data_IF_109277023833
#
_entry.id   IF_109277023833
#
_cell.length_a   1.000
_cell.length_b   1.000
_cell.length_c   1.000
_cell.angle_alpha   90.00
_cell.angle_beta   90.00
_cell.angle_gamma   90.00
#
_symmetry.space_group_name_H-M   'P 1'
#
loop_
_entity.id
_entity.type
_entity.pdbx_description
1 polymer ?
#
# COMPACT_ATOMS: atom_id res chain seq x y z
N UNK A 1 -18.16 60.61 -32.48
CA UNK A 1 -19.08 61.82 -33.29
C UNK A 1 -20.41 61.87 -33.35
N UNK A 2 -20.78 63.33 -32.85
CA UNK A 2 -22.06 63.83 -33.01
C UNK A 2 -23.24 63.51 -32.40
N UNK A 3 -23.96 63.88 -31.43
CA UNK A 3 -24.13 65.08 -31.13
C UNK A 3 -26.15 64.91 -31.66
N UNK A 4 -26.61 64.81 -30.74
CA UNK A 4 -27.22 66.19 -30.14
C UNK A 4 -28.70 66.01 -31.00
N UNK A 5 -29.65 66.14 -30.47
CA UNK A 5 -30.75 67.65 -29.91
C UNK A 5 -32.30 66.87 -30.46
N UNK A 6 -33.10 67.06 -30.07
CA UNK A 6 -34.42 68.42 -29.56
C UNK A 6 -35.19 67.54 -28.53
N UNK A 7 -35.82 68.19 -27.51
CA UNK A 7 -36.51 69.36 -26.92
C UNK A 7 -37.90 69.25 -27.20
N UNK A 8 -38.95 69.54 -26.70
CA UNK A 8 -40.00 70.21 -26.87
C UNK A 8 -41.23 69.82 -27.50
N UNK A 9 -42.24 69.39 -26.44
CA UNK A 9 -43.22 70.64 -26.35
C UNK A 9 -44.39 70.10 -25.11
N UNK A 10 -44.07 69.96 -24.43
CA UNK A 10 -45.37 70.94 -23.03
C UNK A 10 -46.83 70.91 -23.56
N UNK A 11 -47.85 70.79 -23.44
CA UNK A 11 -49.00 71.42 -23.17
C UNK A 11 -50.18 70.22 -22.34
N UNK A 12 -50.35 69.88 -21.38
CA UNK A 12 -51.70 70.61 -20.32
C UNK A 12 -53.07 70.09 -21.11
N UNK A 13 -53.26 68.93 -20.24
CA UNK A 13 -54.75 69.21 -20.48
C UNK A 13 -54.89 68.79 -19.13
N UNK A 14 -55.01 69.40 -17.92
CA UNK A 14 -56.14 68.97 -17.16
C UNK A 14 -57.63 69.17 -17.37
N UNK A 15 -58.40 68.14 -17.00
CA UNK A 15 -59.68 68.13 -16.73
C UNK A 15 -60.05 66.82 -15.80
N UNK A 16 -60.34 67.26 -14.83
CA UNK A 16 -61.31 66.60 -13.56
C UNK A 16 -62.07 65.32 -14.57
N UNK A 17 -61.98 64.71 -13.13
CA UNK A 17 -63.67 64.12 -12.80
C UNK A 17 -63.45 63.43 -11.88
N UNK A 18 -64.22 63.56 -10.45
CA UNK A 18 -64.05 62.46 -9.43
C UNK A 18 -65.17 61.53 -9.78
N UNK A 19 -65.24 60.53 -8.97
CA UNK A 19 -66.55 59.78 -8.93
C UNK A 19 -65.72 58.67 -8.30
N UNK A 20 -66.01 58.24 -7.75
CA UNK A 20 -66.66 56.48 -7.31
C UNK A 20 -65.24 55.41 -6.99
N UNK A 21 -65.21 55.37 -5.42
CA UNK A 21 -64.44 54.52 -5.12
C UNK A 21 -64.62 53.67 -4.35
N UNK A 22 -65.97 53.42 -4.43
CA UNK A 22 -67.11 52.76 -3.76
C UNK A 22 -67.39 51.28 -4.73
N UNK A 23 -67.55 51.10 -5.98
CA UNK A 23 -67.79 50.70 -7.18
C UNK A 23 -66.60 49.48 -7.35
N UNK A 24 -65.06 49.91 -7.13
CA UNK A 24 -63.91 48.70 -7.44
C UNK A 24 -64.14 48.05 -6.07
N UNK A 25 -64.58 48.04 -4.57
CA UNK A 25 -64.70 47.13 -3.66
C UNK A 25 -65.97 46.20 -3.92
N UNK A 26 -67.18 46.42 -4.33
CA UNK A 26 -68.07 46.16 -4.70
C UNK A 26 -68.06 44.86 -6.04
N UNK A 27 -67.31 45.43 -6.96
CA UNK A 27 -67.30 44.65 -7.87
C UNK A 27 -65.88 43.43 -7.78
N UNK A 28 -64.77 44.09 -6.84
CA UNK A 28 -64.15 43.21 -5.88
C UNK A 28 -64.83 42.00 -4.81
N UNK A 29 -65.85 42.60 -4.30
CA UNK A 29 -66.67 41.55 -3.44
C UNK A 29 -67.21 40.70 -4.46
N UNK A 30 -68.33 41.16 -5.68
CA UNK A 30 -69.26 39.79 -6.47
C UNK A 30 -68.25 39.14 -6.86
N UNK A 31 -66.76 39.23 -7.35
CA UNK A 31 -65.82 38.62 -8.32
C UNK A 31 -64.98 37.72 -7.18
N UNK A 32 -65.02 38.26 -5.81
CA UNK A 32 -64.74 36.66 -5.09
C UNK A 32 -65.76 35.98 -4.59
N UNK A 33 -67.55 36.24 -4.35
CA UNK A 33 -68.13 35.36 -4.47
C UNK A 33 -68.22 34.17 -6.01
N UNK A 34 -68.24 35.26 -7.30
CA UNK A 34 -68.29 34.05 -8.48
C UNK A 34 -67.25 33.40 -8.34
N UNK A 35 -65.80 33.57 -7.56
CA UNK A 35 -64.69 32.59 -7.44
C UNK A 35 -64.94 31.30 -6.45
N UNK A 36 -66.13 32.12 -5.24
CA UNK A 36 -65.81 30.80 -4.30
C UNK A 36 -67.33 29.90 -4.77
N UNK A 37 -68.00 30.44 -5.66
CA UNK A 37 -68.82 30.18 -6.47
C UNK A 37 -68.44 28.78 -7.73
N UNK A 38 -67.63 29.06 -8.09
CA UNK A 38 -66.75 28.57 -9.17
C UNK A 38 -65.92 27.65 -8.66
N UNK A 39 -65.38 27.93 -7.85
CA UNK A 39 -64.33 27.15 -6.80
C UNK A 39 -65.42 25.44 -5.78
N UNK A 40 -66.83 25.82 -5.90
CA UNK A 40 -67.67 25.20 -5.47
C UNK A 40 -68.42 23.95 -6.25
N UNK A 41 -68.12 24.72 -7.52
CA UNK A 41 -68.87 24.18 -8.79
C UNK A 41 -67.43 23.03 -9.44
N UNK A 42 -66.10 23.83 -9.39
CA UNK A 42 -65.21 22.42 -9.60
C UNK A 42 -65.09 21.37 -8.71
N UNK A 43 -65.41 21.73 -7.13
CA UNK A 43 -64.97 20.57 -6.08
C UNK A 43 -65.85 19.55 -6.62
N UNK A 44 -67.57 20.23 -6.67
CA UNK A 44 -68.69 19.08 -6.99
C UNK A 44 -68.34 18.10 -8.81
N UNK A 45 -67.87 18.49 -9.48
CA UNK A 45 -67.51 18.34 -10.91
C UNK A 45 -66.51 17.58 -10.76
N UNK A 46 -65.05 18.27 -10.21
CA UNK A 46 -64.17 16.86 -9.48
C UNK A 46 -64.73 15.87 -8.69
N UNK A 47 -65.65 15.98 -8.14
CA UNK A 47 -66.22 14.90 -7.15
C UNK A 47 -66.97 13.80 -7.94
N UNK A 48 -67.69 14.48 -8.96
CA UNK A 48 -68.64 13.80 -9.88
C UNK A 48 -67.88 12.60 -10.42
N UNK A 49 -66.42 13.38 -11.36
CA UNK A 49 -65.51 12.97 -11.87
C UNK A 49 -65.19 11.70 -11.21
N UNK A 50 -64.47 12.46 -10.24
CA UNK A 50 -63.65 11.25 -8.96
C UNK A 50 -64.43 9.91 -8.83
N UNK A 51 -65.70 10.03 -9.01
CA UNK A 51 -66.79 8.90 -8.55
C UNK A 51 -66.51 8.22 -10.36
N UNK A 52 -66.37 8.70 -11.15
CA UNK A 52 -66.87 7.65 -12.68
C UNK A 52 -65.73 7.08 -13.09
N UNK A 53 -64.68 7.69 -12.07
CA UNK A 53 -63.14 7.37 -13.05
C UNK A 53 -62.74 5.99 -12.07
N UNK A 54 -63.04 4.96 -11.57
CA UNK A 54 -62.60 3.65 -10.98
C UNK A 54 -61.47 3.14 -11.60
N UNK A 55 -61.12 3.51 -12.74
CA UNK A 55 -60.15 3.39 -13.20
C UNK A 55 -58.77 4.07 -13.18
N UNK A 56 -57.95 4.27 -12.09
CA UNK A 56 -56.54 4.91 -11.89
C UNK A 56 -55.47 3.74 -12.87
N UNK A 57 -55.57 4.58 -14.02
CA UNK A 57 -54.49 3.45 -15.09
C UNK A 57 -53.38 3.53 -14.05
N UNK A 58 -52.98 2.63 -13.33
CA UNK A 58 -51.98 2.46 -12.57
C UNK A 58 -50.39 2.32 -13.61
N UNK A 59 -50.16 3.62 -13.80
CA UNK A 59 -48.81 4.34 -13.94
C UNK A 59 -47.67 3.34 -14.20
N UNK A 60 -47.20 2.17 -14.76
CA UNK A 60 -46.54 1.20 -15.30
C UNK A 60 -45.11 1.71 -14.85
N UNK A 61 -44.06 1.82 -14.33
CA UNK A 61 -43.12 2.08 -14.33
C UNK A 61 -42.10 1.20 -14.64
N UNK A 62 -41.46 1.02 -15.88
CA UNK A 62 -40.28 0.78 -16.18
C UNK A 62 -38.86 0.54 -15.21
N UNK A 63 -38.23 -0.79 -15.00
CA UNK A 63 -37.10 -1.22 -14.26
C UNK A 63 -36.34 -2.10 -14.88
N UNK A 64 -35.36 -2.00 -14.39
CA UNK A 64 -34.19 -2.87 -14.52
C UNK A 64 -34.18 -3.77 -13.58
N UNK A 65 -34.16 -5.31 -13.56
CA UNK A 65 -33.70 -5.81 -12.30
C UNK A 65 -32.43 -6.99 -11.95
N UNK A 66 -31.79 -7.47 -11.31
CA UNK A 66 -30.59 -8.19 -11.61
C UNK A 66 -31.05 -9.43 -9.88
N UNK A 67 -31.07 -10.56 -10.55
CA UNK A 67 -31.11 -11.74 -9.55
C UNK A 67 -30.39 -11.26 -8.56
N UNK A 68 -30.23 -11.26 -7.11
CA UNK A 68 -29.26 -11.33 -6.09
C UNK A 68 -28.60 -12.89 -5.88
N UNK A 69 -27.85 -13.35 -5.77
CA UNK A 69 -26.86 -14.06 -6.01
C UNK A 69 -26.02 -13.86 -4.86
N UNK A 70 -25.42 -15.18 -4.12
CA UNK A 70 -24.43 -15.51 -3.00
C UNK A 70 -23.03 -15.29 -4.03
N UNK A 71 -22.34 -14.24 -3.62
CA UNK A 71 -20.73 -14.34 -3.67
C UNK A 71 -19.64 -14.00 -2.55
N UNK A 72 -18.77 -14.86 -2.90
CA UNK A 72 -17.04 -14.34 -2.08
C UNK A 72 -17.01 -12.33 -1.56
N UNK A 73 -17.07 -11.83 -0.96
CA UNK A 73 -17.26 -10.97 -0.13
C UNK A 73 -15.57 -10.41 0.63
N UNK A 74 -14.86 -9.68 0.19
CA UNK A 74 -13.73 -9.67 1.62
C UNK A 74 -14.06 -7.89 1.42
N UNK A 75 -13.21 -7.51 2.57
CA UNK A 75 -12.84 -6.04 2.78
C UNK A 75 -11.58 -6.31 3.20
N UNK A 76 -10.94 -5.30 3.20
CA UNK A 76 -9.68 -4.65 3.12
C UNK A 76 -9.21 -3.72 3.70
N UNK A 77 -8.42 -3.65 4.33
CA UNK A 77 -7.29 -2.30 5.27
C UNK A 77 -6.04 -2.31 4.23
N UNK A 78 -6.03 -1.25 3.30
CA UNK A 78 -5.36 -0.90 2.25
C UNK A 78 -4.30 -0.52 2.84
N UNK A 79 -3.28 -0.26 2.83
CA UNK A 79 -2.13 0.14 3.28
C UNK A 79 -0.62 0.14 2.00
N UNK A 80 -0.20 1.76 2.16
CA UNK A 80 0.88 1.46 1.35
C UNK A 80 2.47 1.30 1.56
N UNK A 81 3.70 0.22 1.10
CA UNK A 81 4.63 0.01 1.51
C UNK A 81 5.22 0.07 0.27
N UNK A 82 6.28 -0.46 1.16
CA UNK A 82 7.24 -0.34 -0.62
C UNK A 82 8.64 -1.89 -0.04
N UNK A 83 8.90 -2.51 -1.34
CA UNK A 83 9.80 -3.66 -1.47
C UNK A 83 11.55 -3.00 -0.75
N UNK A 84 11.60 -3.86 0.04
CA UNK A 84 13.05 -3.72 0.64
C UNK A 84 13.68 -5.10 0.58
N UNK A 85 14.95 -4.84 -0.07
CA UNK A 85 16.16 -6.20 0.53
C UNK A 85 16.18 -6.65 1.88
N UNK A 86 16.23 -8.42 2.04
CA UNK A 86 16.20 -8.64 3.71
C UNK A 86 17.77 -7.89 4.04
N UNK A 87 18.64 -8.64 3.13
CA UNK A 87 19.96 -8.33 3.00
C UNK A 87 20.62 -7.09 2.25
N UNK A 88 20.91 -5.74 3.09
CA UNK A 88 21.92 -4.91 2.46
C UNK A 88 22.83 -4.33 3.34
N UNK A 89 23.71 -4.62 3.18
CA UNK A 89 25.27 -4.20 3.66
C UNK A 89 26.24 -3.26 2.89
N UNK A 90 27.06 -2.41 3.59
CA UNK A 90 27.89 -1.25 3.29
C UNK A 90 29.31 -2.62 3.42
N UNK A 91 30.08 -2.40 2.51
CA UNK A 91 31.06 -2.88 2.59
C UNK A 91 31.85 -1.55 2.92
N UNK A 92 33.02 -1.92 4.03
CA UNK A 92 34.07 -0.83 4.69
C UNK A 92 35.23 -1.40 5.27
N UNK A 93 36.29 -0.49 4.80
CA UNK A 93 37.50 -0.75 5.11
C UNK A 93 37.48 -0.98 6.96
N UNK A 94 38.70 -2.46 6.91
CA UNK A 94 38.78 -2.60 8.53
C UNK A 94 39.92 -1.70 8.82
N UNK A 95 40.74 -1.55 8.03
CA UNK A 95 42.26 -0.73 8.15
C UNK A 95 42.63 0.62 7.20
N UNK A 96 43.04 1.21 7.71
CA UNK A 96 43.53 2.97 6.86
C UNK A 96 44.37 2.79 5.96
N UNK A 97 44.60 3.28 4.17
CA UNK A 97 45.28 3.31 3.86
C UNK A 97 44.60 3.65 2.65
N UNK A 98 45.48 3.63 1.12
CA UNK A 98 45.48 4.08 -0.03
C UNK A 98 44.32 2.69 -0.86
N UNK A 99 43.53 2.52 -1.63
CA UNK A 99 43.09 1.49 -2.48
C UNK A 99 43.76 1.47 -3.49
N UNK A 100 44.27 -0.19 -3.97
CA UNK A 100 45.01 0.44 -4.74
C UNK A 100 44.03 -0.65 -6.33
N UNK A 101 43.41 -1.36 -6.01
CA UNK A 101 42.44 -2.23 -6.69
C UNK A 101 41.01 -2.07 -6.58
N UNK A 102 40.13 -2.09 -7.33
CA UNK A 102 38.58 -2.71 -7.06
C UNK A 102 38.63 -3.01 -8.33
N UNK A 103 38.23 -4.51 -8.02
CA UNK A 103 37.54 -5.80 -8.37
C UNK A 103 35.90 -6.13 -9.18
N UNK A 104 35.21 -5.01 -8.57
CA UNK A 104 33.51 -4.89 -8.40
C UNK A 104 33.79 -3.76 -9.42
N UNK A 105 32.46 -4.11 -10.18
CA UNK A 105 31.52 -2.82 -10.87
C UNK A 105 30.13 -2.53 -10.51
N UNK A 106 29.38 -1.96 -10.48
CA UNK A 106 27.77 -1.61 -10.00
C UNK A 106 27.38 -2.48 -10.90
N UNK A 107 26.54 -3.36 -11.06
CA UNK A 107 25.82 -4.71 -11.18
C UNK A 107 26.33 -5.82 -11.42
N UNK A 108 27.49 -5.85 -10.79
CA UNK A 108 28.43 -7.41 -10.60
C UNK A 108 27.80 -8.07 -9.86
N UNK A 109 27.76 -9.33 -9.62
CA UNK A 109 27.33 -10.36 -8.81
C UNK A 109 28.09 -10.84 -8.53
N UNK A 110 28.31 -10.49 -6.89
CA UNK A 110 29.67 -11.36 -6.00
C UNK A 110 28.84 -11.98 -5.11
N UNK A 111 30.01 -13.04 -4.33
CA UNK A 111 30.08 -14.22 -3.52
C UNK A 111 30.34 -13.94 -1.75
N UNK A 112 29.84 -14.56 -1.23
CA UNK A 112 30.35 -14.03 0.52
C UNK A 112 31.60 -14.41 -0.03
N UNK A 113 32.76 -13.66 0.94
CA UNK A 113 33.99 -14.11 0.93
C UNK A 113 35.00 -13.73 -0.44
N UNK A 114 34.17 -13.06 -1.10
CA UNK A 114 34.80 -12.85 -2.45
C UNK A 114 35.73 -11.57 -2.26
N UNK A 115 37.06 -11.24 -2.80
CA UNK A 115 37.79 -9.91 -3.04
C UNK A 115 37.15 -9.08 -3.69
N UNK A 116 36.56 -7.79 -3.02
CA UNK A 116 36.29 -7.02 -3.83
C UNK A 116 37.14 -5.63 -4.10
N UNK A 117 37.80 -5.60 -3.42
CA UNK A 117 38.90 -4.32 -3.33
C UNK A 117 40.51 -5.05 -2.52
N UNK A 118 41.40 -4.26 -2.99
CA UNK A 118 42.54 -4.06 -1.69
C UNK A 118 42.78 -2.60 -1.76
N UNK A 119 43.32 -2.88 -0.46
CA UNK A 119 44.20 -1.48 -0.21
C UNK A 119 45.80 -1.17 0.21
N UNK A 120 46.82 -0.89 0.18
CA UNK A 120 48.25 -0.56 -0.24
C UNK A 120 48.51 -1.68 1.02
N UNK A 121 49.26 -3.07 1.15
CA UNK A 121 49.60 -3.60 2.07
C UNK A 121 51.09 -3.45 2.32
N UNK A 122 51.99 -3.09 1.22
CA UNK A 122 53.41 -3.20 0.66
C UNK A 122 54.27 -3.24 2.39
N UNK A 123 54.30 -2.36 3.26
CA UNK A 123 54.73 -2.40 4.55
C UNK A 123 54.53 -3.95 5.44
N UNK A 124 53.33 -4.44 5.01
CA UNK A 124 52.81 -5.02 5.95
C UNK A 124 53.45 -6.39 4.96
N UNK A 125 53.77 -6.66 4.33
CA UNK A 125 54.13 -8.01 3.34
C UNK A 125 55.41 -8.19 3.61
N UNK A 126 56.42 -6.72 3.37
CA UNK A 126 57.50 -6.64 3.66
C UNK A 126 57.30 -7.39 5.73
N UNK A 127 56.90 -7.18 6.22
CA UNK A 127 56.97 -7.56 7.85
C UNK A 127 56.67 -8.73 7.56
N UNK A 128 55.68 -9.42 6.79
CA UNK A 128 55.35 -10.80 6.70
C UNK A 128 56.85 -11.78 6.03
N UNK A 129 57.54 -10.83 5.70
CA UNK A 129 58.34 -11.75 4.86
C UNK A 129 59.87 -11.86 5.52
N UNK A 130 59.93 -10.52 6.39
CA UNK A 130 61.49 -10.93 7.30
C UNK A 130 60.94 -11.90 8.62
N UNK A 131 59.52 -11.74 8.62
CA UNK A 131 58.86 -13.06 10.30
C UNK A 131 59.43 -14.64 9.25
N UNK A 132 59.14 -14.56 8.05
CA UNK A 132 58.88 -16.09 7.34
C UNK A 132 60.71 -16.35 7.68
N UNK A 133 61.49 -15.45 6.63
CA UNK A 133 62.88 -15.79 6.71
C UNK A 133 63.53 -15.79 8.60
N UNK A 134 62.99 -15.37 9.42
CA UNK A 134 63.33 -16.12 10.60
C UNK A 134 62.95 -17.28 11.09
N UNK A 135 61.58 -17.71 10.46
CA UNK A 135 60.70 -18.45 10.59
C UNK A 135 61.41 -19.76 10.36
N UNK A 136 62.13 -19.60 9.10
CA UNK A 136 62.83 -20.47 7.94
C UNK A 136 64.21 -21.33 8.77
N UNK A 137 64.50 -20.02 8.97
CA UNK A 137 65.97 -20.47 10.37
C UNK A 137 65.85 -20.93 11.13
N UNK A 138 64.39 -20.74 12.26
CA UNK A 138 64.16 -21.24 13.20
C UNK A 138 63.93 -22.55 13.16
N UNK A 139 63.45 -23.36 11.93
CA UNK A 139 62.77 -24.07 11.78
C UNK A 139 63.45 -24.89 11.02
N UNK A 140 65.11 -24.81 11.24
CA UNK A 140 65.82 -25.54 10.29
C UNK A 140 66.69 -25.97 11.48
N UNK A 141 66.62 -25.00 12.44
CA UNK A 141 68.00 -24.61 13.66
C UNK A 141 66.62 -26.06 14.21
N UNK A 142 65.34 -25.93 14.66
CA UNK A 142 64.42 -26.92 15.18
C UNK A 142 64.64 -28.55 14.63
N UNK A 143 64.83 -28.66 13.51
CA UNK A 143 64.72 -29.82 12.56
C UNK A 143 65.98 -30.55 13.21
N UNK A 144 67.01 -29.76 12.78
CA UNK A 144 68.59 -30.24 13.62
C UNK A 144 68.60 -30.37 14.92
N UNK A 145 67.87 -29.86 15.46
CA UNK A 145 67.85 -30.52 17.25
C UNK A 145 67.02 -31.73 17.73
N UNK A 146 65.88 -31.95 16.84
CA UNK A 146 64.94 -32.54 16.74
C UNK A 146 65.82 -33.86 16.24
N UNK A 147 66.84 -34.26 15.02
CA UNK A 147 67.64 -35.36 14.56
C UNK A 147 68.00 -35.51 15.65
N UNK A 148 69.16 -34.81 16.75
CA UNK A 148 70.36 -35.13 17.89
C UNK A 148 69.50 -35.59 18.57
N UNK A 149 67.91 -35.37 19.20
CA UNK A 149 67.32 -35.67 20.15
C UNK A 149 66.98 -36.75 19.78
N UNK A 150 66.54 -37.36 19.11
CA UNK A 150 65.34 -38.87 18.90
C UNK A 150 66.95 -39.88 18.62
N UNK A 151 68.21 -39.16 18.39
CA UNK A 151 69.85 -40.77 18.61
C UNK A 151 70.11 -39.94 19.94
N UNK A 152 69.60 -39.30 21.14
CA UNK A 152 69.63 -39.38 21.88
C UNK A 152 71.16 -37.96 22.87
N UNK A 153 71.11 -37.22 21.30
CA UNK A 153 72.04 -36.61 21.62
C UNK A 153 72.06 -35.10 21.88
N UNK A 154 72.42 -34.95 22.65
CA UNK A 154 72.20 -33.48 22.91
C UNK A 154 71.49 -32.99 24.43
N UNK A 155 71.06 -31.59 25.09
CA UNK A 155 70.49 -31.34 25.76
C UNK A 155 68.69 -31.04 25.50
N UNK A 156 67.84 -31.60 26.53
CA UNK A 156 66.45 -31.61 26.58
C UNK A 156 66.21 -29.49 26.34
N UNK A 157 66.99 -29.39 27.09
CA UNK A 157 66.62 -27.70 27.04
C UNK A 157 67.05 -27.06 25.64
N UNK A 158 67.96 -27.53 25.09
CA UNK A 158 68.36 -27.11 23.56
C UNK A 158 67.39 -27.13 22.97
N UNK A 159 66.96 -28.40 22.66
CA UNK A 159 65.50 -29.19 21.83
C UNK A 159 64.15 -28.35 22.25
N UNK A 160 63.60 -28.64 23.02
CA UNK A 160 62.46 -27.05 23.85
C UNK A 160 62.80 -25.61 23.42
N UNK A 161 64.00 -25.16 23.64
CA UNK A 161 64.32 -24.00 23.26
C UNK A 161 64.44 -23.84 21.79
N UNK A 162 64.51 -24.30 20.96
CA UNK A 162 64.53 -24.39 19.39
C UNK A 162 63.24 -24.96 19.00
N UNK A 163 62.40 -25.88 20.07
CA UNK A 163 61.26 -25.92 19.60
C UNK A 163 60.21 -24.71 19.67
N UNK A 164 60.25 -24.24 20.96
CA UNK A 164 59.72 -23.10 21.38
C UNK A 164 59.54 -21.81 20.51
N UNK A 165 60.92 -21.67 19.73
CA UNK A 165 61.72 -20.39 19.46
C UNK A 165 60.24 -20.72 18.07
N UNK A 166 60.72 -21.80 17.50
CA UNK A 166 59.88 -22.05 15.60
C UNK A 166 58.42 -22.13 16.43
N UNK A 167 57.88 -22.07 17.64
CA UNK A 167 56.46 -22.07 17.52
C UNK A 167 55.64 -20.55 17.55
N UNK A 168 56.88 -20.08 18.51
CA UNK A 168 56.30 -18.44 18.78
C UNK A 168 56.41 -17.85 17.48
N UNK A 169 57.69 -18.03 16.28
CA UNK A 169 57.47 -17.42 15.54
C UNK A 169 56.28 -17.93 14.21
N UNK A 170 55.71 -19.35 14.39
CA UNK A 170 55.00 -19.74 13.58
C UNK A 170 53.27 -18.80 14.07
N UNK A 171 53.18 -18.68 15.27
CA UNK A 171 52.23 -17.64 15.93
C UNK A 171 52.43 -16.23 15.59
N UNK A 172 53.45 -15.98 15.34
CA UNK A 172 53.71 -14.70 15.11
C UNK A 172 53.65 -14.43 13.43
N UNK A 173 53.77 -15.38 12.37
CA UNK A 173 53.18 -15.45 11.19
C UNK A 173 51.99 -15.32 11.18
N UNK A 174 51.26 -15.78 11.88
CA UNK A 174 49.97 -16.31 11.77
C UNK A 174 48.96 -15.06 11.96
N UNK A 175 49.30 -14.79 13.32
CA UNK A 175 48.97 -13.00 13.11
C UNK A 175 49.30 -11.92 12.29
N UNK A 176 50.46 -11.84 11.46
CA UNK A 176 50.45 -10.96 10.31
C UNK A 176 49.96 -11.11 9.30
N UNK A 177 49.54 -12.66 8.97
CA UNK A 177 49.03 -13.09 8.20
C UNK A 177 47.45 -12.83 8.56
N UNK A 178 47.00 -12.40 9.33
CA UNK A 178 45.53 -12.42 9.78
C UNK A 178 45.38 -10.63 9.70
N UNK A 179 46.30 -10.01 9.82
CA UNK A 179 46.47 -8.36 9.82
C UNK A 179 46.71 -7.75 8.31
N UNK A 180 47.42 -9.07 7.63
CA UNK A 180 47.46 -8.47 6.12
C UNK A 180 46.15 -8.58 5.28
N UNK A 181 45.20 -10.28 5.82
CA UNK A 181 44.36 -10.39 5.40
C UNK A 181 43.45 -9.13 5.49
N UNK A 182 43.01 -8.29 6.43
CA UNK A 182 42.18 -7.33 6.99
C UNK A 182 42.47 -5.94 5.53
N UNK A 183 43.71 -6.06 4.91
CA UNK A 183 43.82 -5.43 3.95
C UNK A 183 43.36 -5.56 2.10
N UNK A 184 42.53 -6.78 2.39
CA UNK A 184 41.53 -7.08 0.92
C UNK A 184 40.15 -7.21 1.91
N UNK A 185 39.75 -6.59 0.94
CA UNK A 185 37.79 -6.16 1.44
C UNK A 185 37.73 -7.40 0.92
N UNK A 186 36.49 -8.31 1.54
CA UNK A 186 35.88 -8.84 0.92
C UNK A 186 33.97 -8.96 1.22
N UNK A 187 33.51 -9.38 0.17
CA UNK A 187 31.65 -9.28 0.38
C UNK A 187 31.75 -10.48 1.66
N UNK A 188 30.73 -9.60 2.75
CA UNK A 188 30.24 -10.33 3.55
C UNK A 188 28.83 -11.41 3.16
N UNK A 189 28.23 -10.42 2.46
CA UNK A 189 27.16 -11.26 1.58
C UNK A 189 27.41 -11.76 0.36
N UNK A 190 26.38 -12.76 -0.68
CA UNK A 190 26.58 -13.01 -1.86
C UNK A 190 25.41 -12.14 -2.66
N UNK A 191 25.25 -11.65 -3.58
CA UNK A 191 24.33 -10.34 -3.95
C UNK A 191 24.26 -9.83 -5.22
N UNK A 192 24.38 -8.24 -5.11
CA UNK A 192 24.18 -7.67 -6.57
C UNK A 192 25.35 -6.01 -6.19
N UNK A 193 26.25 -5.61 -6.69
CA UNK A 193 26.66 -4.09 -6.31
C UNK A 193 25.54 -3.40 -7.04
N UNK A 194 25.31 -2.51 -5.47
CA UNK A 194 24.55 -1.11 -5.94
C UNK A 194 25.40 -0.06 -6.41
N UNK A 195 26.33 0.55 -5.64
CA UNK A 195 26.99 1.42 -5.64
C UNK A 195 28.53 1.12 -5.44
N UNK A 196 29.44 1.72 -5.41
CA UNK A 196 30.80 1.79 -5.75
C UNK A 196 31.26 2.77 -5.46
N UNK A 197 30.97 3.79 -4.40
CA UNK A 197 31.63 5.46 -4.23
C UNK A 197 33.05 5.72 -3.96
N UNK A 198 33.39 4.92 -4.01
CA UNK A 198 35.64 4.94 -3.86
C UNK A 198 35.67 4.70 -5.02
N UNK A 199 36.97 5.10 -5.34
CA UNK A 199 37.84 5.10 -6.25
C UNK A 199 39.42 4.29 -6.36
N UNK A 200 40.14 4.06 -7.41
CA UNK A 200 41.57 3.33 -6.80
C UNK A 200 41.84 4.77 -6.70
N UNK A 201 43.00 4.54 -5.78
CA UNK A 201 43.81 6.17 -5.38
C UNK A 201 43.23 6.74 -3.76
N UNK A 202 41.79 6.68 -4.25
CA UNK A 202 40.94 6.98 -2.66
C UNK A 202 41.71 6.72 -1.32
N UNK A 203 41.75 7.43 -0.45
CA UNK A 203 42.27 6.78 0.75
C UNK A 203 40.98 6.36 1.59
N UNK A 204 41.35 5.24 2.02
CA UNK A 204 40.33 4.28 3.03
C UNK A 204 40.32 4.31 4.23
N UNK A 205 39.18 4.40 5.38
CA UNK A 205 39.47 4.32 6.63
C UNK A 205 38.24 3.46 7.44
N UNK A 206 38.30 2.75 8.42
CA UNK A 206 37.37 1.96 8.86
C UNK A 206 35.97 3.39 9.18
N UNK A 207 35.13 2.03 8.95
CA UNK A 207 33.70 3.07 8.80
C UNK A 207 33.77 3.60 7.27
N UNK A 208 34.47 3.95 6.25
CA UNK A 208 33.83 4.17 5.03
C UNK A 208 33.24 3.69 4.15
N UNK A 209 32.37 3.52 3.52
CA UNK A 209 31.74 2.58 2.75
C UNK A 209 32.51 2.94 1.29
N UNK A 210 32.82 1.43 0.86
CA UNK A 210 33.29 1.27 -0.47
C UNK A 210 32.49 0.68 -1.10
N UNK A 211 31.55 -0.31 -0.77
CA UNK A 211 30.52 -0.21 -1.64
C UNK A 211 29.34 -0.54 -1.00
N UNK A 212 28.23 -1.00 -1.67
CA UNK A 212 27.08 -1.29 -1.55
C UNK A 212 26.76 -2.70 -2.02
N UNK A 213 26.36 -3.52 -1.19
CA UNK A 213 25.86 -4.87 -1.48
C UNK A 213 24.60 -4.90 -1.02
N UNK A 214 23.88 -5.39 -2.30
CA UNK A 214 22.08 -5.78 -1.93
C UNK A 214 21.53 -7.27 -2.25
N UNK A 215 21.24 -8.08 -1.48
CA UNK A 215 20.59 -9.31 -1.72
C UNK A 215 19.58 -9.89 -2.69
N UNK A 216 18.89 -9.62 -3.86
CA UNK A 216 17.55 -9.31 -4.19
C UNK A 216 17.18 -10.92 -4.15
N UNK A 217 17.92 -11.96 -3.95
CA UNK A 217 16.95 -13.24 -3.68
C UNK A 217 16.46 -13.63 -2.06
N UNK A 218 16.31 -12.86 -1.71
CA UNK A 218 15.08 -12.52 -0.19
C UNK A 218 14.53 -11.01 0.05
N UNK A 219 13.43 -10.71 -0.80
CA UNK A 219 12.97 -10.08 -1.12
C UNK A 219 11.73 -9.70 0.71
N UNK A 220 11.02 -8.43 0.81
CA UNK A 220 10.19 -8.44 1.35
C UNK A 220 9.69 -6.83 1.61
N UNK A 221 7.90 -6.74 1.48
CA UNK A 221 7.58 -5.57 1.52
C UNK A 221 7.33 -5.15 3.02
N UNK A 222 7.53 -3.78 3.14
CA UNK A 222 7.84 -3.26 4.21
C UNK A 222 6.93 -2.10 4.21
N UNK A 223 5.76 -2.33 5.23
CA UNK A 223 4.81 -1.33 5.21
C UNK A 223 4.58 -0.64 6.29
N UNK A 224 4.56 0.51 6.41
CA UNK A 224 4.20 1.70 7.76
C UNK A 224 2.75 1.70 7.86
N UNK A 225 1.99 0.90 8.74
CA UNK A 225 0.68 0.84 9.60
C UNK A 225 -0.16 1.82 10.51
N UNK A 226 -0.77 3.22 10.31
CA UNK A 226 -1.18 3.71 11.01
C UNK A 226 -1.56 2.52 12.62
N UNK A 227 -1.44 3.51 13.54
CA UNK A 227 -1.50 2.63 14.52
C UNK A 227 -3.29 2.40 15.17
N UNK A 228 -4.06 3.11 14.16
CA UNK A 228 -5.40 3.04 14.22
C UNK A 228 -6.21 1.32 13.95
N UNK A 229 -5.07 0.90 13.09
CA UNK A 229 -5.05 -0.38 12.47
C UNK A 229 -4.59 -1.60 13.62
N UNK A 230 -3.63 -1.23 14.17
CA UNK A 230 -2.72 -2.00 15.13
C UNK A 230 -3.59 -3.52 15.71
N UNK A 231 -4.93 -3.29 16.17
CA UNK A 231 -6.21 -3.77 16.78
C UNK A 231 -6.77 -5.34 15.39
N UNK A 232 -6.31 -4.96 14.11
CA UNK A 232 -6.98 -5.55 13.12
C UNK A 232 -5.86 -6.85 12.99
N UNK A 233 -4.72 -5.81 12.80
CA UNK A 233 -3.07 -6.95 11.60
C UNK A 233 -3.37 -7.80 13.08
N UNK A 234 -2.80 -9.09 12.43
CA UNK A 234 -2.15 -10.15 13.05
C UNK A 234 -0.76 -11.14 12.07
N UNK A 235 -0.13 -11.14 13.32
CA UNK A 235 0.93 -12.41 12.25
C UNK A 235 0.03 -13.41 11.58
N UNK A 236 0.46 -13.96 10.12
CA UNK A 236 -0.16 -14.65 9.82
C UNK A 236 -1.38 -14.37 8.83
N UNK A 237 -2.22 -12.92 9.62
CA UNK A 237 -3.25 -12.26 8.10
C UNK A 237 -2.61 -12.60 7.25
N UNK A 238 -3.68 -13.06 5.96
CA UNK A 238 -3.26 -13.21 4.29
C UNK A 238 -3.33 -11.57 3.58
N UNK A 239 -2.67 -11.39 3.03
CA UNK A 239 -2.29 -9.98 2.08
C UNK A 239 -2.70 -10.47 0.39
N UNK A 240 -2.90 -9.65 -0.12
CA UNK A 240 -2.42 -9.19 -1.49
C UNK A 240 -1.97 -8.41 -1.61
N UNK A 241 -0.41 -8.24 -1.73
CA UNK A 241 0.14 -7.40 -2.43
C UNK A 241 0.49 -6.74 -3.86
N UNK A 242 -0.07 -5.53 -4.13
CA UNK A 242 -0.16 -5.18 -5.50
C UNK A 242 0.96 -4.32 -5.63
N UNK A 243 1.38 -4.56 -6.92
CA UNK A 243 2.68 -3.35 -7.85
C UNK A 243 2.26 -3.06 -9.01
N UNK A 244 1.68 -1.87 -8.67
CA UNK A 244 0.95 -1.21 -9.52
C UNK A 244 2.01 -0.62 -10.80
N UNK A 245 3.37 -0.15 -10.64
CA UNK A 245 4.38 -0.11 -11.66
C UNK A 245 4.58 -1.37 -12.57
N UNK A 246 4.53 -2.68 -11.99
CA UNK A 246 4.49 -3.52 -12.98
C UNK A 246 2.71 -4.23 -12.95
N UNK A 247 1.87 -3.86 -12.72
CA UNK A 247 0.68 -4.73 -12.97
C UNK A 247 0.62 -6.11 -11.88
N UNK A 248 1.22 -6.19 -11.32
CA UNK A 248 1.49 -7.27 -10.62
C UNK A 248 0.88 -7.45 -9.62
N UNK A 249 0.25 -8.91 -9.56
CA UNK A 249 -0.20 -9.07 -7.83
C UNK A 249 0.58 -10.21 -6.85
N UNK A 250 0.46 -10.20 -5.89
CA UNK A 250 1.12 -11.22 -4.84
C UNK A 250 0.28 -11.54 -3.87
N UNK A 251 -0.13 -13.05 -3.61
CA UNK A 251 -0.72 -12.91 -2.40
C UNK A 251 0.60 -13.61 -1.47
N UNK A 252 0.66 -13.23 -0.14
CA UNK A 252 1.60 -13.82 0.96
C UNK A 252 0.65 -13.61 2.36
N UNK A 253 1.43 -13.36 3.43
CA UNK A 253 0.72 -13.30 4.57
C UNK A 253 1.85 -12.47 5.71
N UNK A 254 1.60 -11.64 6.71
CA UNK A 254 1.93 -11.04 7.67
C UNK A 254 2.93 -12.14 8.26
N UNK A 255 4.38 -12.06 8.00
CA UNK A 255 5.20 -12.71 8.93
C UNK A 255 5.94 -11.67 10.23
N UNK A 256 5.41 -10.18 10.01
CA UNK A 256 5.98 -9.56 11.80
C UNK A 256 5.21 -8.55 11.16
N UNK A 257 5.19 -7.57 13.10
CA UNK A 257 4.10 -6.68 13.38
C UNK A 257 5.29 -6.04 14.26
N UNK A 258 5.61 -4.87 14.15
CA UNK A 258 6.68 -4.12 15.13
C UNK A 258 5.98 -4.46 16.68
N UNK A 259 6.56 -4.36 18.01
CA UNK A 259 6.47 -4.04 18.79
C UNK A 259 5.92 -2.93 19.96
N UNK A 260 6.69 -1.67 19.00
CA UNK A 260 6.24 -0.72 19.10
C UNK A 260 5.63 0.52 17.90
N UNK A 261 4.93 1.49 18.50
CA UNK A 261 4.84 2.42 17.43
C UNK A 261 5.91 3.38 17.62
N UNK A 262 6.36 3.86 16.24
CA UNK A 262 7.08 4.86 15.84
C UNK A 262 6.27 6.44 16.40
N UNK A 263 6.78 6.72 17.25
CA UNK A 263 6.59 8.13 17.59
C UNK A 263 6.68 9.37 16.37
N UNK A 264 7.26 9.49 16.10
CA UNK A 264 7.43 10.62 14.96
C UNK A 264 6.50 10.50 13.38
N UNK A 265 5.86 9.41 13.52
CA UNK A 265 4.78 8.88 12.19
C UNK A 265 3.56 8.22 12.83
N UNK A 266 3.77 7.96 14.19
CA UNK A 266 2.36 6.80 14.75
C UNK A 266 2.04 5.80 13.86
N UNK A 267 3.17 4.91 13.02
CA UNK A 267 2.95 4.18 12.42
C UNK A 267 3.43 2.67 13.07
N UNK A 268 3.09 1.48 13.21
CA UNK A 268 3.88 0.38 13.13
C UNK A 268 4.49 -0.22 11.90
N UNK A 269 5.53 -1.07 12.45
CA UNK A 269 6.47 -1.59 11.12
C UNK A 269 5.65 -2.94 11.09
N UNK A 270 5.09 -2.80 9.50
CA UNK A 270 4.71 -4.96 9.24
C UNK A 270 5.56 -5.15 7.89
N UNK A 271 6.41 -6.28 8.43
CA UNK A 271 6.76 -7.19 7.44
C UNK A 271 6.23 -8.41 6.59
N UNK A 272 6.08 -8.30 5.19
CA UNK A 272 5.55 -9.21 4.74
C UNK A 272 6.40 -10.00 3.68
N UNK A 273 6.56 -10.88 3.73
CA UNK A 273 7.97 -11.98 2.78
C UNK A 273 7.23 -12.39 1.28
N UNK A 274 8.08 -11.73 0.09
CA UNK A 274 7.96 -11.45 -0.80
C UNK A 274 8.37 -13.20 -1.18
N UNK A 275 7.62 -14.00 -2.31
CA UNK A 275 9.04 -14.93 -2.97
C UNK A 275 9.75 -14.47 -3.93
N UNK A 276 10.98 -14.77 -3.90
CA UNK A 276 12.22 -14.06 -4.64
C UNK A 276 12.58 -14.18 -6.23
N UNK A 277 11.65 -15.47 -6.57
CA UNK A 277 11.50 -15.43 -7.89
C UNK A 277 11.06 -14.72 -8.83
N UNK A 278 10.29 -13.47 -8.71
CA UNK A 278 9.25 -13.24 -9.16
C UNK A 278 10.37 -11.40 -10.22
N UNK A 279 10.66 -12.14 -11.24
CA UNK A 279 11.44 -11.17 -12.19
C UNK A 279 10.11 -9.29 -12.46
N UNK A 280 11.17 -8.82 -12.32
CA UNK A 280 11.00 -7.27 -12.21
C UNK A 280 10.65 -6.69 -10.77
N UNK A 281 10.77 -7.27 -9.93
CA UNK A 281 10.87 -6.81 -8.26
C UNK A 281 12.09 -5.86 -7.92
N UNK A 282 11.87 -4.99 -7.55
CA UNK A 282 13.42 -4.04 -7.39
C UNK A 282 13.14 -3.68 -5.73
N UNK A 283 14.10 -3.39 -5.51
CA UNK A 283 14.09 -2.76 -3.82
C UNK A 283 13.47 -1.41 -4.19
N UNK A 284 13.07 -1.12 -2.64
CA UNK A 284 12.28 0.65 -3.20
C UNK A 284 11.47 0.79 -4.15
N UNK A 285 10.86 -0.46 -4.99
CA UNK A 285 9.20 -0.28 -5.77
C UNK A 285 8.30 0.18 -4.38
N UNK A 286 7.28 1.09 -5.25
CA UNK A 286 6.04 0.83 -3.86
C UNK A 286 4.80 0.13 -4.25
N UNK A 287 4.33 -0.18 -3.03
CA UNK A 287 3.38 -1.55 -3.06
C UNK A 287 2.30 -0.83 -2.40
N UNK A 288 0.54 -1.36 -2.87
CA UNK A 288 -0.23 -1.35 -2.06
C UNK A 288 -0.32 -2.85 -1.60
N UNK A 289 -0.86 -2.90 -0.04
CA UNK A 289 -0.86 -4.15 0.22
C UNK A 289 -2.34 -4.24 1.24
N UNK A 290 -3.41 -4.87 0.42
CA UNK A 290 -4.56 -5.03 0.79
C UNK A 290 -4.15 -5.80 1.98
N UNK A 291 -4.72 -6.15 3.33
CA UNK A 291 -5.34 -6.80 4.44
C UNK A 291 -6.33 -7.37 4.25
N UNK A 292 -6.41 -8.79 4.32
CA UNK A 292 -7.72 -8.97 4.54
C UNK A 292 -8.07 -8.80 5.72
N UNK A 293 -9.38 -7.73 5.85
CA UNK A 293 -9.95 -7.25 7.61
C UNK A 293 -11.20 -8.41 7.69
N UNK A 294 -11.69 -9.07 7.16
CA UNK A 294 -13.69 -9.69 6.71
C UNK A 294 -12.99 -10.70 5.56
N UNK A 295 -13.77 -11.78 5.49
CA UNK A 295 -14.28 -12.33 4.24
C UNK A 295 -15.37 -13.44 4.60
N UNK A 296 -16.12 -13.16 3.46
CA UNK A 296 -17.62 -14.00 3.54
C UNK A 296 -17.66 -14.98 2.12
N UNK A 297 -17.33 -16.20 2.28
CA UNK A 297 -17.23 -17.03 1.03
C UNK A 297 -19.06 -16.69 0.18
N UNK A 298 -19.45 -16.69 1.54
CA UNK A 298 -21.26 -16.76 0.72
C UNK A 298 -22.29 -15.59 1.37
N UNK A 299 -21.55 -14.14 0.68
CA UNK A 299 -22.04 -13.43 1.22
C UNK A 299 -22.85 -13.04 0.07
N UNK A 300 -24.77 -11.90 0.67
CA UNK A 300 -24.90 -11.54 -0.27
C UNK A 300 -25.03 -10.26 -0.89
N UNK A 301 -24.14 -10.01 -1.60
CA UNK A 301 -23.73 -8.65 -2.09
C UNK A 301 -24.35 -7.94 -3.48
N UNK A 302 -24.66 -6.69 -3.01
CA UNK A 302 -25.55 -5.71 -3.68
C UNK A 302 -24.37 -4.61 -4.31
N UNK A 303 -24.70 -3.79 -4.78
CA UNK A 303 -23.94 -2.55 -4.90
C UNK A 303 -24.76 -1.31 -3.72
N UNK A 304 -23.41 -0.56 -2.80
CA UNK A 304 -24.05 0.54 -2.42
C UNK A 304 -25.19 1.19 -2.60
N UNK A 305 -25.02 2.03 -4.06
CA UNK A 305 -26.14 2.66 -4.28
C UNK A 305 -27.35 2.66 -4.43
N UNK A 306 -27.47 1.06 -4.90
CA UNK A 306 -29.50 0.39 -4.65
C UNK A 306 -29.80 1.01 -3.33
N UNK A 307 -28.98 1.12 -2.18
CA UNK A 307 -29.37 1.16 -0.60
C UNK A 307 -30.14 2.17 -0.90
N UNK A 308 -31.42 2.72 -0.16
CA UNK A 308 -32.40 4.00 0.02
C UNK A 308 -32.22 3.90 1.69
N UNK A 309 -32.77 5.04 2.13
CA UNK A 309 -32.80 5.33 3.19
C UNK A 309 -34.23 5.81 3.78
N UNK A 310 -35.19 5.76 4.56
CA UNK A 310 -36.54 5.97 4.58
C UNK A 310 -35.92 7.23 6.12
N UNK A 311 -37.35 8.02 6.16
CA UNK A 311 -37.42 9.10 7.53
C UNK A 311 -37.10 8.55 8.27
N UNK A 312 -37.07 7.24 9.22
CA UNK A 312 -36.69 6.42 10.09
C UNK A 312 -35.43 6.05 9.69
N UNK A 313 -34.32 6.65 8.86
CA UNK A 313 -32.63 6.17 8.69
C UNK A 313 -32.61 4.57 8.84
N UNK A 314 -33.59 3.66 8.22
CA UNK A 314 -33.56 2.20 7.81
C UNK A 314 -33.03 2.21 6.25
N UNK A 315 -32.62 1.48 6.30
CA UNK A 315 -31.79 1.05 5.16
C UNK A 315 -32.84 -0.30 4.44
N UNK A 316 -33.00 0.27 2.85
CA UNK A 316 -34.38 -0.32 2.32
C UNK A 316 -33.85 -0.95 0.96
N UNK A 317 -34.56 -1.74 0.11
CA UNK A 317 -34.03 -1.89 -1.43
C UNK A 317 -35.14 -2.14 -2.07
N UNK A 318 -35.37 -1.76 -3.20
CA UNK A 318 -36.51 -2.43 -4.23
C UNK A 318 -36.44 -3.52 -4.76
N UNK A 319 -37.24 -4.77 -4.71
CA UNK A 319 -37.31 -6.06 -5.55
C UNK A 319 -38.72 -5.70 -6.25
N UNK A 320 -38.79 -6.87 -7.33
CA UNK A 320 -39.87 -6.93 -7.82
C UNK A 320 -40.05 -8.20 -7.60
N UNK A 321 -41.58 -8.08 -7.28
CA UNK A 321 -42.39 -9.11 -7.21
C UNK A 321 -43.92 -9.42 -7.55
N UNK A 322 -43.78 -10.60 -8.80
CA UNK A 322 -44.73 -10.52 -9.38
C UNK A 322 -45.70 -9.17 -10.23
N UNK A 323 -44.95 -8.80 -10.65
CA UNK A 323 -45.05 -7.53 -11.59
C UNK A 323 -45.22 -6.25 -10.64
N UNK A 324 -44.73 -6.20 -9.38
CA UNK A 324 -44.67 -4.77 -8.49
C UNK A 324 -44.02 -4.60 -7.79
N UNK A 325 -43.43 -3.31 -7.44
CA UNK A 325 -42.03 -3.09 -6.44
C UNK A 325 -42.66 -3.33 -5.27
N UNK A 326 -41.67 -4.06 -4.73
CA UNK A 326 -41.99 -4.26 -3.36
C UNK A 326 -40.77 -3.65 -2.42
N UNK A 327 -40.48 -2.72 -1.28
CA UNK A 327 -40.05 -2.39 -0.42
C UNK A 327 -39.51 -3.94 0.46
N UNK A 328 -38.07 -3.98 0.41
CA UNK A 328 -37.33 -5.05 1.33
C UNK A 328 -36.78 -4.52 2.39
N UNK A 329 -36.77 -4.23 3.70
CA UNK A 329 -36.35 -3.59 4.76
C UNK A 329 -34.62 -4.41 5.12
N UNK A 330 -33.72 -3.75 4.80
CA UNK A 330 -32.23 -4.82 5.10
C UNK A 330 -31.41 -4.62 5.89
N UNK A 331 -30.59 -5.27 6.13
CA UNK A 331 -29.39 -4.69 7.46
C UNK A 331 -28.04 -5.29 6.74
N UNK A 332 -27.88 -3.73 6.84
CA UNK A 332 -26.19 -4.28 6.46
C UNK A 332 -25.19 -4.20 6.71
N UNK A 333 -24.05 -5.28 6.05
CA UNK A 333 -23.08 -5.88 7.13
C UNK A 333 -21.54 -4.59 6.72
N UNK A 334 -20.48 -5.54 5.84
CA UNK A 334 -19.27 -4.82 5.43
C UNK A 334 -19.49 -4.13 4.46
N UNK A 335 -19.13 -3.17 4.15
CA UNK A 335 -18.57 -2.59 3.06
C UNK A 335 -16.96 -2.73 2.15
N UNK A 336 -16.97 -2.61 1.28
CA UNK A 336 -15.99 -2.68 -0.02
C UNK A 336 -15.95 -1.66 -1.06
N UNK A 337 -15.61 -0.53 -1.63
CA UNK A 337 -15.50 -0.07 -2.77
C UNK A 337 -16.96 0.13 -2.92
N UNK A 338 -17.47 -0.33 -4.16
CA UNK A 338 -18.63 -0.26 -4.66
C UNK A 338 -20.04 -0.49 -4.05
N UNK A 339 -19.40 -2.05 -3.27
CA UNK A 339 -20.34 -3.13 -3.06
C UNK A 339 -20.45 -3.23 -1.26
N UNK A 340 -21.65 -3.88 -0.71
CA UNK A 340 -21.72 -4.13 0.56
C UNK A 340 -22.50 -5.32 0.80
N UNK A 341 -21.90 -6.06 1.66
CA UNK A 341 -23.14 -7.16 2.16
C UNK A 341 -24.28 -6.78 2.63
N UNK A 342 -25.18 -7.94 2.50
CA UNK A 342 -26.67 -7.70 3.31
C UNK A 342 -26.08 -8.90 4.03
N UNK A 343 -26.88 -8.44 5.41
CA UNK A 343 -26.25 -10.10 6.16
C UNK A 343 -28.56 -10.33 6.42
N UNK A 344 -29.19 -9.37 6.72
CA UNK A 344 -30.60 -10.14 6.28
C UNK A 344 -31.49 -8.94 5.35
N UNK A 345 -32.81 -9.42 5.26
CA UNK A 345 -33.90 -9.31 4.67
C UNK A 345 -33.91 -9.34 2.59
N UNK A 346 -33.15 -9.54 2.58
CA UNK A 346 -32.89 -10.56 0.87
C UNK A 346 -32.93 -11.79 1.03
N UNK A 347 -33.21 -12.25 -0.21
CA UNK A 347 -32.80 -14.00 -0.20
C UNK A 347 -32.46 -14.20 -1.74
N UNK A 348 -31.55 -15.44 -2.04
CA UNK A 348 -30.86 -15.81 -3.22
C UNK A 348 -32.12 -15.98 -4.18
N UNK A 349 -32.25 -15.23 -5.46
CA UNK A 349 -33.14 -15.34 -6.38
C UNK A 349 -33.91 -14.28 -6.34
N UNK A 350 -34.04 -13.29 -5.43
CA UNK A 350 -34.62 -12.12 -5.14
C UNK A 350 -34.45 -11.53 -6.53
N UNK A 351 -35.44 -11.03 -7.47
CA UNK A 351 -35.12 -9.88 -8.10
C UNK A 351 -35.02 -8.18 -8.28
N UNK A 352 -33.57 -7.55 -7.78
CA UNK A 352 -33.54 -6.09 -7.06
C UNK A 352 -33.54 -5.58 -8.51
N UNK A 353 -33.95 -4.22 -8.19
CA UNK A 353 -34.60 -3.22 -9.15
C UNK A 353 -33.12 -2.64 -9.09
N UNK A 354 -32.44 -2.89 -10.50
CA UNK A 354 -30.71 -1.99 -10.41
C UNK A 354 -30.95 -0.54 -10.98
N UNK A 355 -32.09 -0.45 -11.76
CA UNK A 355 -32.71 0.79 -12.81
C UNK A 355 -34.12 0.74 -12.56
N UNK A 356 -34.49 2.53 -11.88
CA UNK A 356 -35.65 3.22 -11.79
C UNK A 356 -36.16 2.93 -10.48
N UNK A 357 -35.67 2.44 -9.60
CA UNK A 357 -35.36 2.24 -8.04
C UNK A 357 -35.90 3.75 -7.07
N UNK A 358 -35.20 4.79 -7.71
CA UNK A 358 -35.89 6.13 -6.91
C UNK A 358 -36.91 6.81 -7.24
N UNK A 359 -37.80 6.11 -8.37
CA UNK A 359 -38.96 6.66 -8.37
C UNK A 359 -40.26 5.71 -8.04
N UNK A 360 -39.65 4.34 -7.07
CA UNK A 360 -40.65 3.56 -6.60
C UNK A 360 -41.14 4.03 -5.23
N UNK A 361 -42.54 3.89 -5.82
CA UNK A 361 -43.06 3.65 -3.97
C UNK A 361 -43.70 1.90 -3.90
N UNK A 362 -43.17 1.76 -2.78
CA UNK A 362 -43.71 0.35 -2.10
C UNK A 362 -45.37 -0.50 -2.88
N UNK A 363 -46.08 -0.75 -3.77
CA UNK A 363 -46.96 -1.35 -4.14
C UNK A 363 -46.80 -0.56 -5.80
N UNK A 364 -46.04 -0.29 -6.45
CA UNK A 364 -46.17 0.41 -7.88
C UNK A 364 -46.10 -0.65 -8.96
N UNK A 365 -46.91 -0.75 -9.80
CA UNK A 365 -46.96 -1.68 -10.98
C UNK A 365 -45.62 -1.44 -11.77
N UNK A 366 -44.96 -2.32 -12.00
CA UNK A 366 -43.40 -2.14 -12.78
C UNK A 366 -43.70 -3.45 -13.71
N UNK A 367 -42.91 -3.02 -15.03
CA UNK A 367 -42.60 -4.07 -16.01
C UNK A 367 -40.71 -3.91 -16.68
N UNK A 368 -40.94 -4.95 -16.71
CA UNK A 368 -38.83 -5.20 -16.18
C UNK A 368 -38.65 -4.96 -18.00
N UNK A 369 -37.65 -4.29 -18.35
CA UNK A 369 -36.84 -3.82 -19.67
C UNK A 369 -36.36 -4.55 -19.95
#
# INVERSE_FOLDING_TARGET
MKKILSLLLITAFFVACGGKGGDKKAQLADLKVKQADLAAQISALEKELGASDTTKKEKIKYISVAPVSTSAFSNFIELQGSVVAEDEVYINAKVPGSITRIYIKVGDRVRAGQTVAEIDNDLMQNQMDEIKKRWELANELFMKQEVLWKQNIGSEVQFLSAKNNKEALEKSMATLQKSRDMYQIKAPISGVVDDVPMKIGSGAAPGMPLAKIVNFSKLKVRVEAPETYVGKLRVGNSVLVQFPDINKEISSKISYIGAGVNPSNRTVKVEIPIKSNEPGLLPNMATVVKVVNYSNPKAMVIPINLIQKDLSNKDFVMVEEGGYAKRVDVKIGQQYGVNCEVVSGLKSGDKLVVVGYQDLNNGDKVAIN
#
